data_IF_337893598435
#
_entry.id   IF_337893598435
#
_cell.length_a   1.000
_cell.length_b   1.000
_cell.length_c   1.000
_cell.angle_alpha   90.00
_cell.angle_beta   90.00
_cell.angle_gamma   90.00
#
_symmetry.space_group_name_H-M   'P 1'
#
loop_
_entity.id
_entity.type
_entity.pdbx_description
1 polymer ?
#
# COMPACT_ATOMS: atom_id res chain seq x y z
N UNK A 1 -38.32 -8.71 9.15
CA UNK A 1 -37.66 -8.13 9.56
C UNK A 1 -36.62 -7.61 9.08
N UNK A 2 -36.63 -5.83 9.21
CA UNK A 2 -35.50 -5.50 7.90
C UNK A 2 -34.49 -5.31 8.67
N UNK A 3 -33.19 -5.42 8.32
CA UNK A 3 -31.81 -5.77 8.30
C UNK A 3 -30.98 -4.13 8.28
N UNK A 4 -30.97 -3.35 9.15
CA UNK A 4 -30.67 -2.61 8.98
C UNK A 4 -28.98 -2.64 8.17
N UNK A 5 -28.83 -2.12 7.45
CA UNK A 5 -27.41 -2.48 6.89
C UNK A 5 -26.19 -1.51 7.39
N UNK A 6 -26.06 -0.77 8.14
CA UNK A 6 -24.90 -0.48 8.99
C UNK A 6 -25.35 -1.02 10.44
N UNK A 7 -25.84 -2.38 10.73
CA UNK A 7 -25.67 -2.78 11.96
C UNK A 7 -24.55 -3.90 11.63
N UNK A 8 -23.01 -2.75 12.32
CA UNK A 8 -22.14 -3.18 12.49
C UNK A 8 -21.51 -4.22 13.37
N UNK A 9 -21.25 -5.48 13.36
CA UNK A 9 -21.06 -6.40 14.70
C UNK A 9 -19.45 -5.42 15.85
N UNK A 10 -19.46 -4.52 16.01
CA UNK A 10 -18.42 -4.26 16.79
C UNK A 10 -17.53 -5.20 17.42
N UNK A 11 -18.01 -6.64 17.54
CA UNK A 11 -17.65 -7.54 18.39
C UNK A 11 -16.74 -8.34 16.86
N UNK A 12 -16.71 -8.28 15.47
CA UNK A 12 -16.43 -8.84 14.78
C UNK A 12 -15.57 -7.91 14.04
N UNK A 13 -15.19 -6.72 14.66
CA UNK A 13 -13.96 -6.11 14.08
C UNK A 13 -13.05 -6.68 14.26
N UNK A 14 -11.63 -6.76 13.59
CA UNK A 14 -10.56 -7.10 13.77
C UNK A 14 -9.85 -5.78 14.38
N UNK A 15 -9.43 -5.31 15.58
CA UNK A 15 -8.21 -4.85 15.72
C UNK A 15 -7.05 -4.66 15.31
N UNK A 16 -6.97 -3.49 14.43
CA UNK A 16 -5.68 -2.92 13.95
C UNK A 16 -4.41 -3.14 14.42
N UNK A 17 -3.97 -4.22 13.68
CA UNK A 17 -2.17 -4.46 13.92
C UNK A 17 -1.38 -3.87 14.26
N UNK A 18 -0.73 -3.28 15.50
CA UNK A 18 0.21 -2.42 15.71
C UNK A 18 1.29 -2.88 14.76
N UNK A 19 1.98 -2.05 13.97
CA UNK A 19 3.02 -2.12 13.26
C UNK A 19 4.13 -1.75 14.26
N UNK A 20 5.54 -2.65 14.32
CA UNK A 20 6.54 -2.34 15.45
C UNK A 20 7.61 -2.17 14.31
N UNK A 21 7.60 -3.42 13.41
CA UNK A 21 9.21 -3.53 12.84
C UNK A 21 9.72 -2.27 12.07
N UNK A 22 10.77 -1.73 11.69
CA UNK A 22 10.61 -0.48 10.99
C UNK A 22 10.66 -0.72 9.30
N UNK A 23 11.11 -2.06 8.93
CA UNK A 23 11.17 -2.45 7.34
C UNK A 23 9.63 -2.24 7.15
N UNK A 24 9.00 -2.93 7.58
CA UNK A 24 7.03 -2.84 7.83
C UNK A 24 6.70 -1.73 7.74
N UNK A 25 7.30 -0.93 8.81
CA UNK A 25 6.52 0.83 8.56
C UNK A 25 6.76 1.88 7.09
N UNK A 26 8.25 0.94 6.80
CA UNK A 26 8.51 1.97 5.64
C UNK A 26 8.14 1.21 4.62
N UNK A 27 7.56 0.36 3.95
CA UNK A 27 6.74 -0.38 3.44
C UNK A 27 5.74 0.42 3.17
N UNK A 28 4.62 0.19 4.22
CA UNK A 28 3.64 1.06 4.55
C UNK A 28 3.46 2.00 3.87
N UNK A 29 4.72 3.29 4.46
CA UNK A 29 5.01 4.35 4.18
C UNK A 29 5.27 4.69 2.33
N UNK A 30 5.84 3.87 2.29
CA UNK A 30 6.01 4.18 0.60
C UNK A 30 4.42 3.54 -0.52
N UNK A 31 4.14 2.24 0.05
CA UNK A 31 3.14 1.91 -0.17
C UNK A 31 2.14 2.95 -0.88
N UNK A 32 1.81 3.78 0.79
CA UNK A 32 0.94 4.51 1.23
C UNK A 32 0.52 5.76 -0.32
N UNK A 33 1.69 6.03 -0.59
CA UNK A 33 2.02 7.26 -1.75
C UNK A 33 2.07 6.93 -3.02
N UNK A 34 2.26 5.57 -3.27
CA UNK A 34 1.79 4.70 -4.69
C UNK A 34 0.53 4.56 -4.79
N UNK A 35 -0.56 4.26 -3.55
CA UNK A 35 -1.53 4.08 -3.66
C UNK A 35 -2.59 5.02 -4.04
N UNK A 36 -2.15 6.71 -3.43
CA UNK A 36 -2.48 7.75 -3.49
C UNK A 36 -2.58 8.67 -5.09
N UNK A 37 -1.32 8.43 -5.29
CA UNK A 37 -1.21 8.46 -7.12
C UNK A 37 -1.67 7.17 -7.78
N UNK A 38 -1.74 6.29 -7.82
CA UNK A 38 -2.67 5.41 -8.64
C UNK A 38 -4.06 5.57 -8.61
N UNK A 39 -4.62 5.91 -7.44
CA UNK A 39 -5.91 6.16 -7.29
C UNK A 39 -6.77 7.53 -8.36
N UNK A 40 -5.53 8.56 -8.06
CA UNK A 40 -5.80 9.74 -8.81
C UNK A 40 -5.48 9.30 -10.91
N UNK A 41 -4.52 8.41 -10.89
CA UNK A 41 -4.24 8.38 -12.30
C UNK A 41 -5.26 7.01 -13.03
N UNK A 42 -6.14 5.90 -11.71
CA UNK A 42 -6.31 4.96 -12.45
C UNK A 42 -5.58 3.48 -12.26
N UNK A 43 -6.29 2.51 -12.51
CA UNK A 43 -5.38 1.12 -12.95
C UNK A 43 -4.58 1.16 -14.06
N UNK A 44 -5.53 1.48 -15.22
CA UNK A 44 -4.35 0.97 -16.57
C UNK A 44 -3.38 2.04 -16.50
N UNK A 45 -3.44 3.37 -16.41
CA UNK A 45 -2.70 4.46 -16.63
C UNK A 45 -0.99 3.98 -15.83
N UNK A 46 -1.15 3.15 -14.15
CA UNK A 46 -1.03 2.43 -13.31
C UNK A 46 0.21 1.57 -13.81
N UNK A 47 -0.97 0.93 -14.74
CA UNK A 47 -0.47 -0.34 -15.39
C UNK A 47 0.93 -0.36 -16.09
N UNK A 48 0.24 1.21 -17.14
CA UNK A 48 1.60 1.26 -18.24
C UNK A 48 3.02 2.19 -17.57
N UNK A 49 2.85 2.68 -16.74
CA UNK A 49 4.05 3.38 -15.78
C UNK A 49 4.93 2.42 -15.49
N UNK A 50 4.34 1.58 -14.92
CA UNK A 50 5.15 0.49 -13.70
C UNK A 50 5.60 -0.66 -14.07
N UNK A 51 4.52 -1.10 -15.28
CA UNK A 51 4.42 -2.48 -15.93
C UNK A 51 4.19 -3.46 -14.68
N UNK A 52 3.27 -2.75 -13.51
CA UNK A 52 3.07 -3.84 -12.82
C UNK A 52 1.94 -4.22 -13.09
N UNK A 53 1.85 -5.92 -13.03
CA UNK A 53 -0.10 -6.72 -12.58
C UNK A 53 -1.03 -6.24 -12.19
N UNK A 54 -1.87 -6.15 -12.72
CA UNK A 54 -3.11 -5.91 -11.76
C UNK A 54 -3.77 -6.49 -10.61
N UNK A 55 -3.03 -7.99 -10.36
CA UNK A 55 -3.41 -8.38 -8.81
C UNK A 55 -1.96 -8.22 -7.83
N UNK A 56 -0.90 -7.46 -8.42
CA UNK A 56 0.26 -6.98 -7.73
C UNK A 56 -0.36 -5.58 -7.17
N UNK A 57 -1.08 -4.61 -8.16
CA UNK A 57 -1.47 -3.67 -7.68
C UNK A 57 -2.51 -3.51 -7.05
N UNK A 58 -3.52 -4.45 -6.91
CA UNK A 58 -4.61 -4.70 -5.98
C UNK A 58 -4.11 -4.57 -4.56
N UNK A 59 -3.28 -6.05 -4.65
CA UNK A 59 -2.18 -5.90 -3.03
C UNK A 59 -1.53 -4.57 -2.50
N UNK A 60 -0.90 -4.51 -2.94
CA UNK A 60 -1.07 -2.67 -2.78
C UNK A 60 -1.55 -2.01 -2.15
N UNK A 61 -2.75 -1.77 -2.99
CA UNK A 61 -3.96 -1.41 -2.61
C UNK A 61 -4.00 -1.22 -1.37
N UNK A 62 -4.58 -2.52 -0.58
CA UNK A 62 -5.02 -3.24 0.09
C UNK A 62 -3.99 -3.72 1.29
N UNK A 63 -3.08 -3.12 0.84
CA UNK A 63 -1.88 -2.86 2.05
C UNK A 63 -1.33 -4.47 2.23
N UNK A 64 -1.27 -5.22 1.07
CA UNK A 64 -1.05 -7.13 1.36
C UNK A 64 0.55 -6.82 0.63
N UNK A 65 1.19 -6.14 1.86
CA UNK A 65 2.83 -5.59 1.31
C UNK A 65 3.68 -7.14 1.02
N UNK A 66 3.46 -8.28 2.07
CA UNK A 66 4.12 -9.47 2.32
C UNK A 66 5.24 -9.74 1.23
N UNK A 67 5.00 -10.15 0.37
CA UNK A 67 6.11 -10.48 -0.76
C UNK A 67 6.67 -9.25 -1.87
N UNK A 68 6.36 -8.11 -1.29
CA UNK A 68 6.90 -7.23 -1.83
C UNK A 68 7.74 -6.36 -1.05
N UNK A 69 9.52 -6.98 -1.93
CA UNK A 69 10.65 -5.96 -1.09
C UNK A 69 10.95 -4.44 -0.68
N UNK A 70 11.54 -3.75 -0.25
CA UNK A 70 11.82 -2.16 -0.43
C UNK A 70 12.15 -1.95 -1.33
N UNK A 71 12.75 -2.50 -1.91
CA UNK A 71 13.77 -1.79 -3.40
C UNK A 71 12.67 -1.95 -4.30
N UNK A 72 11.69 -2.89 -4.52
CA UNK A 72 10.75 -3.59 -5.17
C UNK A 72 9.85 -2.24 -5.54
N UNK A 73 9.26 -1.89 -4.32
CA UNK A 73 8.31 -0.80 -3.92
C UNK A 73 9.00 0.27 -3.95
N UNK A 74 10.30 0.91 -4.23
CA UNK A 74 11.04 2.05 -4.12
C UNK A 74 11.01 2.24 -5.74
N UNK A 75 11.18 1.18 -6.46
CA UNK A 75 11.07 1.40 -8.41
C UNK A 75 9.96 1.14 -8.73
N UNK A 76 8.42 1.24 -7.96
CA UNK A 76 7.11 1.41 -8.12
C UNK A 76 7.14 2.59 -8.16
N UNK A 77 7.57 3.12 -6.72
CA UNK A 77 7.27 5.13 -6.88
C UNK A 77 8.16 5.31 -7.81
N UNK A 78 9.25 4.86 -7.85
CA UNK A 78 10.13 5.76 -9.03
C UNK A 78 9.25 5.76 -10.14
N UNK A 79 8.75 4.76 -11.14
CA UNK A 79 8.17 5.04 -12.23
C UNK A 79 7.23 5.41 -12.42
N UNK A 80 6.20 5.76 -10.82
CA UNK A 80 5.08 7.00 -10.81
C UNK A 80 5.83 8.08 -10.61
N UNK A 81 6.84 8.60 -10.91
CA UNK A 81 7.56 10.03 -10.82
C UNK A 81 7.84 10.33 -9.41
N UNK A 82 7.35 9.45 -8.63
CA UNK A 82 7.96 10.04 -6.99
C UNK A 82 9.74 9.81 -6.66
N UNK A 83 10.27 10.73 -5.82
CA UNK A 83 11.71 10.58 -5.38
C UNK A 83 11.41 9.98 -4.45
N UNK A 84 12.48 9.41 -3.90
CA UNK A 84 12.47 8.59 -2.83
C UNK A 84 13.69 8.73 -2.22
N UNK A 85 13.59 9.46 -0.54
CA UNK A 85 15.01 9.57 0.11
C UNK A 85 14.70 9.04 1.24
N UNK A 86 16.41 8.23 1.95
CA UNK A 86 16.32 7.23 2.74
C UNK A 86 17.62 7.58 3.53
N UNK A 87 17.33 8.09 4.73
CA UNK A 87 18.11 8.50 5.56
C UNK A 87 18.86 7.27 6.58
N UNK A 88 19.69 6.94 6.81
CA UNK A 88 20.13 5.80 7.81
C UNK A 88 20.87 6.56 8.81
N UNK A 89 20.54 6.34 10.10
CA UNK A 89 21.75 6.38 10.87
C UNK A 89 21.40 5.28 11.49
N UNK A 90 23.46 5.45 12.41
CA UNK A 90 23.42 4.51 13.06
C UNK A 90 22.70 4.20 14.63
N UNK A 91 22.85 2.81 14.82
CA UNK A 91 22.18 2.99 16.21
C UNK A 91 23.59 3.50 17.65
#
# INVERSE_FOLDING_TARGET
MSMNPYDIDIKKLKLSKRITDPKEILKCQIAAKIIDISVNIGTDKTQELTGLHKADLSRVRVMDLKRFTIDRLIGIATDLGLEVSIKIKSA
#
